data_IF_490968646056
#
_entry.id   IF_490968646056
#
_cell.length_a   1.000
_cell.length_b   1.000
_cell.length_c   1.000
_cell.angle_alpha   90.00
_cell.angle_beta   90.00
_cell.angle_gamma   90.00
#
_symmetry.space_group_name_H-M   'P 1'
#
loop_
_entity.id
_entity.type
_entity.pdbx_description
1 polymer ?
#
# COMPACT_ATOMS: atom_id res chain seq x y z
N UNK A 1 2.29 1.91 7.69
CA UNK A 1 1.27 2.93 7.06
C UNK A 1 -0.11 2.48 8.38
N UNK A 2 -0.71 3.40 9.24
CA UNK A 2 -1.92 3.19 9.97
C UNK A 2 -2.88 4.05 9.85
N UNK A 3 -4.31 3.28 9.07
CA UNK A 3 -5.36 4.14 8.70
C UNK A 3 -6.66 3.69 9.22
N UNK A 4 -7.53 4.25 9.94
CA UNK A 4 -8.49 4.41 10.03
C UNK A 4 -10.00 4.78 8.86
N UNK A 5 -10.66 3.93 8.40
CA UNK A 5 -12.22 4.28 8.20
C UNK A 5 -13.25 3.64 8.32
N UNK A 6 -13.87 4.19 8.97
CA UNK A 6 -15.13 3.87 10.08
C UNK A 6 -14.73 3.14 10.95
N UNK A 7 -15.34 1.46 10.76
CA UNK A 7 -15.13 0.32 12.10
C UNK A 7 -14.07 -0.81 11.67
N UNK A 8 -12.83 -0.17 10.34
CA UNK A 8 -11.83 -0.73 10.03
C UNK A 8 -10.75 -0.08 10.20
N UNK A 9 -9.72 -0.38 10.93
CA UNK A 9 -8.15 -0.23 10.67
C UNK A 9 -7.37 -1.18 10.07
N UNK A 10 -6.39 -0.23 9.54
CA UNK A 10 -5.57 -1.00 8.66
C UNK A 10 -4.35 -0.25 9.26
N UNK A 11 -3.62 -1.87 8.86
CA UNK A 11 -1.77 -1.96 9.18
C UNK A 11 -1.38 -2.22 8.00
N UNK A 12 -0.03 -1.74 7.74
CA UNK A 12 0.35 -2.24 6.60
C UNK A 12 2.29 -1.68 7.05
N UNK A 13 3.09 -2.68 6.97
CA UNK A 13 4.49 -2.90 7.36
C UNK A 13 4.39 -2.81 6.02
N UNK A 14 5.62 -2.21 5.29
CA UNK A 14 6.28 -2.93 4.00
C UNK A 14 7.97 -2.63 3.62
N UNK A 15 8.58 -3.66 3.54
CA UNK A 15 10.19 -3.40 3.15
C UNK A 15 10.49 -3.29 1.35
N UNK A 16 10.69 -1.77 0.90
CA UNK A 16 10.71 -1.48 -0.50
C UNK A 16 11.94 -1.90 -0.66
N UNK A 17 12.39 -2.05 -1.83
CA UNK A 17 13.60 -2.55 -2.83
C UNK A 17 14.03 -1.31 -3.23
N UNK A 18 15.21 -0.95 -2.85
CA UNK A 18 16.45 0.05 -2.97
C UNK A 18 16.27 1.01 -2.24
N UNK A 19 17.99 1.37 -2.40
CA UNK A 19 18.48 2.23 -0.74
C UNK A 19 18.53 3.98 -1.11
N UNK A 20 18.72 4.62 0.10
CA UNK A 20 19.17 5.59 -0.24
C UNK A 20 17.60 6.49 -1.01
N UNK A 21 17.65 7.80 -1.70
CA UNK A 21 16.97 8.61 -2.02
C UNK A 21 15.69 7.85 -3.08
N UNK A 22 16.11 6.81 -3.97
CA UNK A 22 15.04 5.95 -4.63
C UNK A 22 14.12 4.80 -3.52
N UNK A 23 14.55 4.53 -2.79
CA UNK A 23 13.76 3.94 -1.49
C UNK A 23 12.73 4.75 -0.63
N UNK A 24 13.27 5.93 -0.50
CA UNK A 24 12.30 6.20 0.34
C UNK A 24 11.07 7.01 -0.69
N UNK A 25 11.70 7.37 -1.88
CA UNK A 25 10.53 8.08 -2.48
C UNK A 25 10.02 6.75 -3.08
N UNK A 26 10.17 4.98 -3.37
CA UNK A 26 9.00 4.20 -3.50
C UNK A 26 8.03 4.03 -2.21
N UNK A 27 8.85 4.29 -0.51
CA UNK A 27 8.10 4.33 0.29
C UNK A 27 7.03 4.92 0.15
N UNK A 28 6.83 6.96 0.10
CA UNK A 28 6.30 7.84 -0.52
C UNK A 28 5.02 7.05 -1.34
N UNK A 29 5.15 6.47 -2.50
CA UNK A 29 4.40 5.95 -3.50
C UNK A 29 3.65 5.21 -3.05
N UNK A 30 4.20 4.21 -2.09
CA UNK A 30 3.07 2.88 -1.63
C UNK A 30 2.17 3.52 -0.53
N UNK A 31 2.80 4.30 0.62
CA UNK A 31 1.96 5.10 1.71
C UNK A 31 0.68 5.93 0.61
N UNK A 32 0.98 6.52 -0.37
CA UNK A 32 -0.28 7.00 -1.19
C UNK A 32 -1.09 6.56 -1.81
N UNK A 33 -0.69 5.52 -2.86
CA UNK A 33 -1.63 4.52 -3.33
C UNK A 33 -2.47 3.73 -2.26
N UNK A 34 -1.68 3.21 -0.96
CA UNK A 34 -2.69 2.63 -0.02
C UNK A 34 -3.65 3.15 0.37
N UNK A 35 -3.28 4.88 0.64
CA UNK A 35 -4.30 5.46 1.08
C UNK A 35 -5.12 6.26 0.02
N UNK A 36 -4.95 6.13 -1.19
CA UNK A 36 -5.83 5.86 -2.38
C UNK A 36 -6.48 4.89 -2.27
N UNK A 37 -6.26 3.73 -2.59
CA UNK A 37 -7.47 2.60 -2.48
C UNK A 37 -8.25 2.38 -1.72
N UNK A 38 -8.00 2.60 0.24
CA UNK A 38 -8.74 3.15 0.76
C UNK A 38 -9.77 4.01 1.08
N UNK A 39 -9.20 5.28 0.41
CA UNK A 39 -10.18 6.51 0.79
C UNK A 39 -10.76 6.96 -0.21
N UNK A 40 -10.02 6.80 -1.34
CA UNK A 40 -10.83 7.64 -2.65
C UNK A 40 -11.21 6.52 -3.10
N UNK A 41 -10.75 5.46 -3.48
CA UNK A 41 -11.38 4.02 -4.66
C UNK A 41 -12.94 2.95 -3.74
N UNK A 42 -12.59 3.09 -2.28
CA UNK A 42 -13.27 2.65 -1.47
C UNK A 42 -12.40 1.59 -1.22
N UNK A 43 -11.57 0.92 -1.60
CA UNK A 43 -11.52 -0.69 -1.86
C UNK A 43 -11.15 -0.94 -0.27
N UNK A 44 -11.93 -2.08 0.53
CA UNK A 44 -11.54 -2.12 1.84
C UNK A 44 -11.00 -3.64 1.81
N UNK A 45 -10.95 -4.96 1.06
CA UNK A 45 -10.39 -5.54 1.52
C UNK A 45 -9.07 -5.72 1.08
N UNK A 46 -7.93 -6.55 2.42
CA UNK A 46 -6.46 -6.31 2.20
C UNK A 46 -6.05 -6.68 0.93
N UNK A 47 -6.92 -7.96 -0.25
CA UNK A 47 -5.54 -8.41 -1.02
C UNK A 47 -6.51 -7.77 -2.53
N UNK A 48 -7.35 -7.05 -2.50
CA UNK A 48 -7.89 -6.12 -3.60
C UNK A 48 -7.04 -4.73 -3.30
N UNK A 49 -7.02 -3.98 -2.33
CA UNK A 49 -6.07 -3.02 -1.88
C UNK A 49 -4.61 -3.36 -2.29
N UNK A 50 -3.67 -4.47 -1.96
CA UNK A 50 -2.44 -4.76 -2.40
C UNK A 50 -2.26 -4.92 -4.02
N UNK A 51 -3.64 -5.48 -4.36
CA UNK A 51 -3.39 -5.59 -6.21
C UNK A 51 -3.55 -4.17 -6.95
N UNK A 52 -4.42 -3.13 -6.13
CA UNK A 52 -4.47 -2.26 -6.50
C UNK A 52 -3.04 -1.42 -6.42
N UNK A 53 -2.50 -1.82 -5.48
CA UNK A 53 -1.13 -0.77 -5.23
C UNK A 53 0.16 -0.89 -6.57
N UNK A 54 0.16 -2.40 -6.32
CA UNK A 54 0.50 -3.29 -7.25
C UNK A 54 0.78 -2.86 -9.04
N UNK A 55 -0.68 -2.35 -9.40
CA UNK A 55 -0.94 -2.31 -10.34
C UNK A 55 -0.42 -0.57 -10.54
N UNK A 56 -0.60 0.34 -9.37
CA UNK A 56 -0.09 1.24 -9.67
C UNK A 56 1.72 1.74 -9.64
N UNK A 57 1.86 1.03 -8.84
CA UNK A 57 3.56 0.77 -8.61
C UNK A 57 4.06 0.20 -10.21
N UNK A 58 3.58 -0.56 -10.45
CA UNK A 58 3.74 -0.99 -11.85
C UNK A 58 3.79 0.13 -13.02
N UNK A 59 2.64 0.54 -12.89
CA UNK A 59 2.29 1.74 -13.72
C UNK A 59 3.29 2.72 -14.03
N UNK A 60 3.66 3.35 -12.85
CA UNK A 60 4.00 4.73 -12.09
C UNK A 60 5.78 4.17 -12.20
N UNK A 61 6.68 3.52 -12.20
CA UNK A 61 7.80 3.04 -12.63
C UNK A 61 8.24 1.98 -13.50
N UNK A 62 7.58 1.58 -14.50
CA UNK A 62 7.54 0.54 -15.58
C UNK A 62 8.67 1.27 -16.39
N UNK A 63 9.00 2.77 -16.53
CA UNK A 63 9.55 3.43 -17.84
C UNK A 63 11.14 2.92 -18.21
N UNK A 64 11.86 2.20 -17.28
CA UNK A 64 13.49 2.21 -17.47
C UNK A 64 13.72 1.57 -16.93
N UNK A 65 13.02 -0.03 -17.26
CA UNK A 65 14.26 -1.32 -16.44
C UNK A 65 14.24 -1.31 -15.23
N UNK A 66 13.85 -0.13 -14.05
CA UNK A 66 13.74 -0.61 -12.61
C UNK A 66 12.79 -1.93 -12.33
N UNK A 67 13.46 -2.66 -11.64
CA UNK A 67 12.52 -3.89 -10.78
C UNK A 67 12.71 -3.70 -9.42
N UNK A 68 12.14 -2.50 -9.12
CA UNK A 68 11.85 -1.65 -7.84
C UNK A 68 9.91 -2.00 -7.39
N UNK A 69 10.28 -2.75 -6.27
CA UNK A 69 8.75 -3.27 -5.70
C UNK A 69 8.90 -3.22 -4.42
N UNK A 70 7.89 -3.43 -3.46
CA UNK A 70 7.75 -3.86 -1.69
C UNK A 70 7.41 -4.98 -1.42
N UNK A 71 8.15 -6.32 -0.79
CA UNK A 71 7.31 -7.34 -0.07
C UNK A 71 6.52 -6.36 1.05
N UNK A 72 5.20 -6.88 1.47
CA UNK A 72 4.66 -6.13 2.61
C UNK A 72 3.27 -7.16 2.94
N UNK A 73 3.03 -6.94 4.07
CA UNK A 73 1.80 -7.52 4.90
C UNK A 73 0.75 -6.24 5.25
N UNK A 74 -0.40 -6.30 4.71
CA UNK A 74 -1.43 -5.52 5.51
C UNK A 74 -2.35 -6.08 6.24
N UNK A 75 -2.74 -5.66 7.13
CA UNK A 75 -3.83 -6.46 8.47
C UNK A 75 -5.16 -5.23 8.59
N UNK A 76 -6.30 -6.04 8.31
CA UNK A 76 -7.61 -5.24 8.21
C UNK A 76 -8.00 -5.72 9.23
N UNK A 77 -8.23 -5.15 10.63
CA UNK A 77 -8.72 -5.02 12.15
C UNK A 77 -9.99 -4.37 11.54
N UNK A 78 -11.30 -5.04 11.90
CA UNK A 78 -12.64 -4.98 11.86
C UNK A 78 -12.94 -4.64 13.55
N UNK A 79 -12.72 -3.22 14.29
CA UNK A 79 -13.08 -2.61 15.81
C UNK A 79 -14.17 -2.89 16.57
N UNK A 80 -15.44 -3.34 15.59
CA UNK A 80 -16.58 -3.80 16.07
C UNK A 80 -16.56 -5.33 16.37
N UNK A 81 -16.65 -5.84 15.84
CA UNK A 81 -16.16 -7.48 15.96
C UNK A 81 -14.21 -8.14 16.62
N UNK A 82 -13.69 -7.01 16.74
CA UNK A 82 -12.21 -7.42 17.10
C UNK A 82 -11.27 -7.90 16.38
N UNK A 83 -11.88 -8.96 14.86
CA UNK A 83 -11.29 -9.83 13.98
C UNK A 83 -10.64 -8.87 12.64
#
# INVERSE_FOLDING_TARGET
MGHKKGEKFYLAVCDSTGHGVPGAFMSLLNIGFLNEAITEKNILEPNEIFNYVRERLVNSISREGQKDGFDGALLCIDTKTKR
#
